data_IF_740855871779
#
_entry.id   IF_740855871779
#
_cell.length_a   1.000
_cell.length_b   1.000
_cell.length_c   1.000
_cell.angle_alpha   90.00
_cell.angle_beta   90.00
_cell.angle_gamma   90.00
#
_symmetry.space_group_name_H-M   'P 1'
#
loop_
_entity.id
_entity.type
_entity.pdbx_description
1 polymer ?
#
# COMPACT_ATOMS: atom_id res chain seq x y z
N UNK A 1 -3.42 8.82 -17.92
CA UNK A 1 -3.89 8.87 -16.40
C UNK A 1 -5.22 9.68 -16.34
N UNK A 2 -6.40 9.47 -17.09
CA UNK A 2 -7.64 9.99 -17.47
C UNK A 2 -9.10 9.13 -17.80
N UNK A 3 -8.56 8.11 -18.53
CA UNK A 3 -9.78 6.62 -18.64
C UNK A 3 -9.92 6.27 -17.64
N UNK A 4 -9.05 5.52 -17.05
CA UNK A 4 -9.39 4.95 -15.73
C UNK A 4 -10.18 5.14 -15.12
N UNK A 5 -10.40 6.78 -14.44
CA UNK A 5 -11.50 7.05 -13.54
C UNK A 5 -12.91 7.51 -14.64
N UNK A 6 -13.45 7.24 -15.71
CA UNK A 6 -14.56 7.54 -16.57
C UNK A 6 -15.24 6.36 -16.91
N UNK A 7 -14.15 5.11 -17.09
CA UNK A 7 -14.97 4.02 -17.20
C UNK A 7 -15.71 3.55 -16.37
N UNK A 8 -15.55 3.86 -15.32
CA UNK A 8 -15.80 3.24 -13.53
C UNK A 8 -17.27 4.10 -13.48
N UNK A 9 -18.32 4.10 -13.92
CA UNK A 9 -19.89 4.11 -13.19
C UNK A 9 -20.16 4.07 -11.83
N UNK A 10 -21.43 4.17 -11.56
CA UNK A 10 -21.21 4.34 -10.04
C UNK A 10 -21.25 2.87 -8.99
N UNK A 11 -20.61 2.16 -9.52
CA UNK A 11 -20.13 0.51 -9.52
C UNK A 11 -19.03 0.92 -7.96
N UNK A 12 -19.44 0.80 -6.64
CA UNK A 12 -18.73 0.45 -5.74
C UNK A 12 -17.40 -0.44 -5.47
N UNK A 13 -16.00 0.06 -5.59
CA UNK A 13 -15.21 -0.88 -5.34
C UNK A 13 -15.18 -1.34 -4.01
N UNK A 14 -15.43 -2.34 -3.53
CA UNK A 14 -15.10 -2.30 -1.89
C UNK A 14 -14.05 -3.97 -1.83
N UNK A 15 -13.13 -3.67 -1.29
CA UNK A 15 -11.77 -4.38 -0.87
C UNK A 15 -12.42 -5.01 0.14
N UNK A 16 -12.30 -6.48 0.85
CA UNK A 16 -12.48 -6.72 2.63
C UNK A 16 -10.95 -7.22 2.27
N UNK A 17 -10.17 -6.98 3.54
CA UNK A 17 -9.02 -7.27 3.60
C UNK A 17 -9.22 -8.59 4.48
N UNK A 18 -8.84 -9.83 4.15
CA UNK A 18 -9.15 -10.55 5.15
C UNK A 18 -8.31 -11.53 6.39
N UNK A 19 -6.63 -11.32 6.06
CA UNK A 19 -6.21 -11.29 6.48
C UNK A 19 -4.71 -9.93 6.15
N UNK A 20 -4.16 -9.63 7.06
CA UNK A 20 -2.79 -9.27 6.93
C UNK A 20 -1.79 -9.19 7.79
N UNK A 21 -0.58 -9.24 6.98
CA UNK A 21 1.10 -9.58 8.07
C UNK A 21 1.32 -8.15 7.51
N UNK A 22 2.58 -7.89 8.31
CA UNK A 22 3.42 -6.98 8.23
C UNK A 22 4.66 -7.16 8.78
N UNK A 23 5.84 -6.68 7.83
CA UNK A 23 7.20 -6.90 8.48
C UNK A 23 7.82 -5.86 7.70
N UNK A 24 8.83 -4.91 9.05
CA UNK A 24 9.46 -3.68 8.42
C UNK A 24 11.02 -4.62 7.44
N UNK A 25 10.95 -3.97 6.31
CA UNK A 25 12.44 -4.96 5.45
C UNK A 25 13.19 -4.14 5.67
N UNK A 26 13.51 -2.65 6.19
CA UNK A 26 14.18 -1.22 5.93
C UNK A 26 14.07 -0.31 6.38
N UNK A 27 15.44 0.62 7.32
CA UNK A 27 14.72 1.91 7.77
C UNK A 27 16.39 2.40 7.24
N UNK A 28 16.04 3.76 6.11
CA UNK A 28 17.10 4.44 6.20
C UNK A 28 17.04 6.22 6.54
N UNK A 29 18.12 6.69 6.19
CA UNK A 29 18.02 8.02 6.63
C UNK A 29 18.77 8.47 5.33
N UNK A 30 18.08 9.39 4.34
CA UNK A 30 18.54 9.59 3.33
C UNK A 30 17.84 11.35 3.00
N UNK A 31 19.03 12.06 2.12
CA UNK A 31 18.61 13.69 2.15
C UNK A 31 17.40 14.70 3.29
N UNK A 32 18.01 14.00 4.19
CA UNK A 32 16.94 14.96 5.79
C UNK A 32 15.66 14.40 5.80
N UNK A 33 15.78 12.82 5.44
CA UNK A 33 14.41 12.03 5.82
C UNK A 33 14.66 10.57 6.32
N UNK A 34 13.82 10.11 6.84
CA UNK A 34 13.74 8.89 7.41
C UNK A 34 12.67 7.83 5.98
N UNK A 35 13.60 7.18 5.87
CA UNK A 35 12.57 6.25 5.01
C UNK A 35 12.51 4.56 5.76
N UNK A 36 11.43 4.30 5.43
CA UNK A 36 11.11 2.97 5.85
C UNK A 36 10.39 1.82 4.93
N UNK A 37 10.69 1.14 4.51
CA UNK A 37 10.39 -0.42 3.72
C UNK A 37 9.39 -1.44 4.20
N UNK A 38 7.86 -1.25 3.94
CA UNK A 38 7.53 -2.41 4.88
C UNK A 38 6.54 -3.32 4.12
N UNK A 39 6.42 -4.93 4.29
CA UNK A 39 6.29 -5.41 2.96
C UNK A 39 4.91 -5.61 4.05
N UNK A 40 3.74 -5.36 3.48
CA UNK A 40 2.33 -6.02 3.70
C UNK A 40 2.28 -7.14 2.64
N UNK A 41 1.25 -8.36 3.42
CA UNK A 41 0.82 -9.70 2.56
C UNK A 41 -0.15 -10.03 3.27
N UNK A 42 -1.23 -10.74 2.44
CA UNK A 42 -2.27 -11.78 3.18
C UNK A 42 -3.33 -11.87 2.13
N UNK A 43 -4.34 -12.10 2.62
CA UNK A 43 -5.48 -11.86 1.85
C UNK A 43 -6.45 -10.88 1.72
N UNK A 44 -7.09 -10.62 0.60
CA UNK A 44 -7.89 -9.62 0.24
C UNK A 44 -8.76 -10.56 -0.79
N UNK A 45 -9.79 -9.85 -0.65
CA UNK A 45 -11.02 -10.12 -1.60
C UNK A 45 -11.91 -8.81 -2.36
N UNK A 46 -11.63 -9.06 -3.52
CA UNK A 46 -11.99 -7.34 -4.53
C UNK A 46 -13.33 -7.84 -4.60
N UNK A 47 -14.18 -8.48 -4.50
CA UNK A 47 -15.60 -8.66 -5.18
C UNK A 47 -16.33 -9.78 -4.05
N UNK A 48 -17.51 -9.39 -3.32
CA UNK A 48 -18.64 -10.01 -2.11
C UNK A 48 -18.63 -11.48 -2.45
N UNK A 49 -18.93 -12.20 -3.85
CA UNK A 49 -18.64 -13.24 -4.23
C UNK A 49 -17.93 -14.10 -4.67
N UNK A 50 -16.63 -13.16 -4.37
CA UNK A 50 -15.50 -13.75 -5.28
C UNK A 50 -14.39 -14.65 -4.23
N UNK A 51 -13.78 -15.67 -4.60
CA UNK A 51 -12.72 -16.04 -3.88
C UNK A 51 -11.42 -14.46 -3.43
N UNK A 52 -11.08 -15.25 -2.19
CA UNK A 52 -9.77 -14.55 -1.82
C UNK A 52 -8.47 -14.52 -2.38
N UNK A 53 -7.67 -13.40 -2.75
CA UNK A 53 -6.61 -13.73 -3.60
C UNK A 53 -5.39 -13.41 -2.31
N UNK A 54 -3.77 -13.83 -2.88
CA UNK A 54 -3.35 -13.55 -2.33
C UNK A 54 -2.79 -11.72 -2.31
N UNK A 55 -2.25 -11.08 -2.28
CA UNK A 55 -1.53 -9.83 -2.01
C UNK A 55 0.12 -9.63 -1.14
N UNK A 56 0.67 -9.23 -2.02
CA UNK A 56 1.97 -8.88 -1.10
C UNK A 56 2.45 -7.82 -1.80
N UNK A 57 2.78 -6.26 -1.17
CA UNK A 57 3.35 -5.21 -1.92
C UNK A 57 3.82 -5.09 -0.51
N UNK A 58 5.46 -3.99 -1.18
CA UNK A 58 6.15 -3.37 -0.20
C UNK A 58 5.21 -1.52 -0.45
N UNK A 59 5.54 -1.30 0.52
CA UNK A 59 5.08 -0.26 0.73
C UNK A 59 6.25 0.87 1.44
N UNK A 60 6.79 2.44 0.76
CA UNK A 60 7.79 2.69 1.03
C UNK A 60 7.20 4.29 1.62
N UNK A 61 7.31 4.11 3.09
CA UNK A 61 6.91 5.28 3.76
C UNK A 61 8.14 6.04 3.81
N UNK A 62 7.90 7.73 4.24
CA UNK A 62 8.68 8.83 4.36
C UNK A 62 8.01 9.57 5.37
N UNK A 63 9.38 10.20 5.67
CA UNK A 63 8.88 11.38 6.77
C UNK A 63 9.89 12.38 6.90
N UNK A 64 9.92 13.53 7.33
CA UNK A 64 11.09 14.40 7.50
C UNK A 64 11.79 13.91 8.86
N UNK A 65 13.03 13.97 8.62
CA UNK A 65 14.21 13.78 10.01
C UNK A 65 13.66 14.81 11.11
N UNK A 66 13.30 16.06 11.02
CA UNK A 66 13.26 16.84 12.16
C UNK A 66 11.56 16.65 12.73
N UNK A 67 10.40 15.67 12.49
CA UNK A 67 9.25 15.32 12.47
C UNK A 67 8.25 16.50 11.89
N UNK A 68 8.72 17.18 11.25
CA UNK A 68 7.88 18.32 11.17
C UNK A 68 6.51 17.75 10.36
N UNK A 69 6.57 16.73 9.83
CA UNK A 69 5.41 16.33 9.18
C UNK A 69 4.91 14.53 9.04
N UNK A 70 4.23 14.23 9.64
CA UNK A 70 3.50 12.73 9.72
C UNK A 70 4.31 11.66 8.41
N UNK A 71 4.56 10.72 8.36
CA UNK A 71 4.70 9.41 7.45
C UNK A 71 3.83 9.71 5.96
N UNK A 72 4.31 9.76 5.17
CA UNK A 72 3.25 10.01 3.96
C UNK A 72 3.70 8.16 2.77
N UNK A 73 3.01 8.08 2.12
CA UNK A 73 3.54 7.19 1.14
C UNK A 73 4.29 7.73 0.00
N UNK A 74 5.63 7.20 -0.53
CA UNK A 74 6.11 7.88 -1.22
C UNK A 74 5.72 6.53 -2.46
N UNK A 75 5.72 5.48 -2.36
CA UNK A 75 5.22 4.19 -3.31
C UNK A 75 5.16 3.24 -2.76
N UNK A 76 4.32 2.68 -3.57
CA UNK A 76 3.83 0.73 -3.30
C UNK A 76 4.22 0.22 -4.46
N UNK A 77 5.08 -0.90 -4.38
CA UNK A 77 5.79 -2.19 -5.36
C UNK A 77 4.62 -3.61 -5.06
N UNK A 78 4.18 -3.87 -6.29
CA UNK A 78 3.22 -5.43 -6.20
C UNK A 78 4.68 -6.23 -6.08
N UNK A 79 4.63 -7.55 -5.27
CA UNK A 79 5.55 -8.36 -5.56
C UNK A 79 4.68 -9.44 -6.38
N UNK A 80 5.05 -10.24 -7.38
CA UNK A 80 4.87 -10.80 -8.04
C UNK A 80 5.91 -12.31 -8.12
#
# INVERSE_FOLDING_TARGET
MRLDLQERGETSQQTDVLKIDAEVLDLAREDGRQVVSVRFHGLVRELSDAAATDFDEVWHLVKPDDDSRPWAIAGIEQRH
#
